data_IF_082549642837
#
_entry.id   IF_082549642837
#
_cell.length_a   1.000
_cell.length_b   1.000
_cell.length_c   1.000
_cell.angle_alpha   90.00
_cell.angle_beta   90.00
_cell.angle_gamma   90.00
#
_symmetry.space_group_name_H-M   'P 1'
#
loop_
_entity.id
_entity.type
_entity.pdbx_description
1 polymer ?
#
# COMPACT_ATOMS: atom_id res chain seq x y z
N UNK A 1 -11.46 -14.00 -1.30
CA UNK A 1 -10.28 -13.47 -1.68
C UNK A 1 -10.06 -12.72 -0.76
N UNK A 2 -8.51 -12.12 -0.93
CA UNK A 2 -8.42 -11.00 -0.10
C UNK A 2 -8.07 -10.05 -0.81
N UNK A 3 -8.89 -8.84 -1.35
CA UNK A 3 -9.12 -7.93 -1.92
C UNK A 3 -7.99 -6.97 -1.23
N UNK A 4 -6.94 -6.93 -1.84
CA UNK A 4 -6.15 -5.75 -1.46
C UNK A 4 -6.90 -4.03 -1.43
N UNK A 5 -5.87 -3.50 -1.00
CA UNK A 5 -6.86 -1.89 -0.71
C UNK A 5 -5.55 -0.69 -1.40
N UNK A 6 -6.42 0.06 -2.46
CA UNK A 6 -5.57 1.32 -2.73
C UNK A 6 -6.06 2.12 -1.52
N UNK A 7 -5.09 2.86 -1.23
CA UNK A 7 -4.90 4.32 -0.35
C UNK A 7 -4.63 5.37 -0.71
N UNK A 8 -5.70 6.46 -0.90
CA UNK A 8 -5.48 7.49 -2.19
C UNK A 8 -3.56 8.18 -1.46
N UNK A 9 -3.58 8.64 -2.36
CA UNK A 9 -2.12 9.22 -2.74
C UNK A 9 -0.49 8.53 -1.81
N UNK A 10 -0.93 7.43 -1.01
CA UNK A 10 -0.26 7.17 0.22
C UNK A 10 0.14 6.00 -0.28
N UNK A 11 -0.26 4.91 -1.33
CA UNK A 11 -0.20 3.76 -1.55
C UNK A 11 -0.88 2.86 -1.53
N UNK A 12 -0.58 0.92 -2.01
CA UNK A 12 -1.78 0.26 -2.10
C UNK A 12 -0.84 -0.82 -0.85
N UNK A 13 -1.70 -1.95 -0.10
CA UNK A 13 -1.73 -2.92 0.33
C UNK A 13 -2.36 -4.17 0.12
N UNK A 14 -1.53 -5.22 -0.48
CA UNK A 14 -1.78 -6.02 -0.88
C UNK A 14 -1.10 -7.42 -0.92
N UNK A 15 -1.52 -8.54 -0.99
CA UNK A 15 -1.32 -9.94 -0.38
C UNK A 15 -0.50 -10.71 -1.57
N UNK A 16 0.94 -10.57 -1.90
CA UNK A 16 1.70 -11.23 -3.04
C UNK A 16 1.83 -13.22 -2.54
N UNK A 17 1.84 -13.55 -3.22
CA UNK A 17 2.14 -15.10 -3.24
C UNK A 17 3.71 -14.85 -3.88
N UNK A 18 4.37 -15.65 -3.00
CA UNK A 18 5.34 -15.70 -3.13
C UNK A 18 5.93 -17.13 -2.88
N UNK A 19 7.34 -17.56 -4.24
CA UNK A 19 7.56 -19.27 -4.05
C UNK A 19 9.03 -19.10 -3.01
N UNK A 20 8.92 -20.04 -1.86
CA UNK A 20 10.21 -19.97 -1.37
C UNK A 20 10.61 -21.54 -0.75
N UNK A 21 12.07 -21.67 -1.17
CA UNK A 21 12.53 -23.13 -0.92
C UNK A 21 12.55 -23.07 0.94
N UNK A 22 12.02 -24.15 1.49
CA UNK A 22 12.36 -24.81 2.43
C UNK A 22 12.49 -26.19 2.76
N UNK A 23 13.64 -26.21 3.07
CA UNK A 23 14.82 -27.59 2.98
C UNK A 23 14.62 -27.98 1.17
N UNK A 24 13.98 -28.97 1.09
CA UNK A 24 13.82 -29.91 -0.97
C UNK A 24 12.84 -28.97 -1.23
N UNK A 25 11.48 -28.60 -0.37
CA UNK A 25 10.03 -28.31 -0.75
C UNK A 25 10.06 -26.82 -1.17
N UNK A 26 9.42 -26.13 -2.25
CA UNK A 26 9.20 -25.24 -2.97
C UNK A 26 7.43 -25.25 -2.04
N UNK A 27 7.26 -23.89 -1.29
CA UNK A 27 6.47 -23.58 -0.91
C UNK A 27 5.97 -22.05 -1.00
N UNK A 28 4.65 -22.13 -1.09
CA UNK A 28 3.80 -20.68 -1.51
C UNK A 28 3.68 -20.28 -0.22
N UNK A 29 4.34 -18.99 -0.30
CA UNK A 29 4.03 -18.17 1.01
C UNK A 29 3.07 -16.83 0.47
N UNK A 30 1.95 -16.52 1.45
CA UNK A 30 1.34 -15.48 0.98
C UNK A 30 2.00 -14.06 1.62
N UNK A 31 2.73 -13.25 1.44
CA UNK A 31 3.28 -12.17 1.70
C UNK A 31 2.65 -10.69 1.87
N UNK A 32 2.14 -10.08 2.70
CA UNK A 32 1.67 -8.70 3.22
C UNK A 32 2.51 -8.00 1.94
N UNK A 33 2.69 -6.89 1.02
CA UNK A 33 3.07 -5.90 0.32
C UNK A 33 2.92 -4.45 0.45
N UNK A 34 2.82 -3.37 1.10
CA UNK A 34 3.02 -2.32 0.90
C UNK A 34 3.92 -1.68 -0.35
N UNK A 35 3.28 -1.09 -1.27
CA UNK A 35 3.52 -0.39 -2.83
C UNK A 35 3.05 0.76 -2.36
N UNK A 36 4.37 2.09 -2.63
CA UNK A 36 4.27 2.88 -2.14
C UNK A 36 3.59 4.06 -3.59
N UNK A 37 2.56 4.53 -3.54
CA UNK A 37 1.90 5.08 -4.96
C UNK A 37 2.91 6.37 -5.52
N UNK A 38 2.87 5.98 -7.09
CA UNK A 38 4.00 6.59 -7.97
C UNK A 38 3.98 7.91 -7.67
N UNK A 39 2.79 9.00 -7.22
CA UNK A 39 3.24 10.24 -7.07
C UNK A 39 4.23 10.63 -6.23
N UNK A 40 4.46 9.32 -5.02
CA UNK A 40 5.47 9.83 -4.12
C UNK A 40 6.54 8.81 -3.79
N UNK A 41 6.24 8.01 -4.74
CA UNK A 41 7.74 7.05 -5.46
C UNK A 41 8.30 7.79 -6.12
N UNK A 42 7.79 8.21 -7.48
CA UNK A 42 8.63 8.56 -8.74
C UNK A 42 9.10 10.18 -8.35
N UNK A 43 8.91 10.99 -7.20
CA UNK A 43 9.15 12.53 -7.07
C UNK A 43 10.09 12.21 -6.49
N UNK A 44 10.42 11.07 -5.59
CA UNK A 44 12.00 10.55 -5.04
C UNK A 44 12.58 10.05 -6.20
N UNK A 45 12.56 8.82 -6.91
CA UNK A 45 13.06 8.37 -7.83
C UNK A 45 13.10 6.57 -6.75
N UNK A 46 12.43 6.51 -6.16
CA UNK A 46 12.36 5.07 -5.36
C UNK A 46 11.21 4.25 -6.16
N UNK A 47 11.34 4.01 -7.23
CA UNK A 47 10.59 3.36 -8.47
C UNK A 47 11.31 2.04 -8.66
N UNK A 48 11.70 0.96 -8.27
CA UNK A 48 12.29 0.43 -9.15
C UNK A 48 10.99 -0.13 -10.58
N UNK A 49 11.66 -0.46 -11.86
CA UNK A 49 10.75 -0.81 -13.03
C UNK A 49 9.74 -2.27 -12.67
N UNK A 50 9.98 -3.15 -11.46
CA UNK A 50 9.60 -4.48 -11.39
C UNK A 50 8.27 -3.97 -10.41
N UNK A 51 7.95 -3.21 -10.01
CA UNK A 51 7.01 -2.72 -8.99
C UNK A 51 5.56 -2.62 -9.54
N UNK A 52 5.25 -2.80 -10.94
CA UNK A 52 4.18 -2.64 -11.59
C UNK A 52 3.53 -4.11 -10.48
N UNK A 53 2.17 -3.61 -10.22
CA UNK A 53 1.29 -4.96 -9.95
C UNK A 53 1.00 -5.67 -11.10
N UNK A 54 0.91 -6.94 -11.11
CA UNK A 54 0.48 -7.51 -11.88
C UNK A 54 -0.44 -6.95 -12.69
N UNK A 55 -0.43 -6.95 -14.06
CA UNK A 55 -1.54 -5.80 -14.35
C UNK A 55 -2.72 -6.44 -14.48
N UNK A 56 -3.33 -7.46 -14.14
CA UNK A 56 -4.64 -7.90 -13.69
C UNK A 56 -5.08 -7.58 -12.26
N UNK A 57 -4.89 -7.45 -11.22
CA UNK A 57 -5.11 -7.05 -9.81
C UNK A 57 -5.77 -5.88 -10.00
N UNK A 58 -7.02 -5.51 -9.65
CA UNK A 58 -7.55 -4.52 -9.27
C UNK A 58 -8.07 -4.20 -7.88
N UNK A 59 -7.68 -3.63 -6.98
CA UNK A 59 -7.62 -3.17 -5.48
C UNK A 59 -8.40 -1.95 -5.48
N UNK A 60 -9.29 -2.27 -4.96
CA UNK A 60 -10.33 -1.69 -3.88
C UNK A 60 -10.03 -0.49 -3.36
N UNK A 61 -10.93 1.04 -3.35
CA UNK A 61 -10.17 1.96 -2.75
C UNK A 61 -10.36 1.45 -1.51
N UNK A 62 -9.98 2.50 -0.66
CA UNK A 62 -10.04 2.57 0.86
C UNK A 62 -11.20 3.45 1.05
N UNK A 63 -11.97 2.39 1.86
CA UNK A 63 -13.30 3.14 2.94
C UNK A 63 -13.28 3.72 3.60
N UNK A 64 -13.22 4.64 3.48
CA UNK A 64 -13.08 5.82 4.29
C UNK A 64 -14.25 6.14 6.03
N UNK A 65 -15.73 5.48 5.22
CA UNK A 65 -16.14 5.67 6.55
C UNK A 65 -16.36 4.15 7.26
N UNK A 66 -16.00 3.41 6.40
CA UNK A 66 -15.36 1.56 7.19
C UNK A 66 -14.40 2.15 8.31
N UNK A 67 -13.04 2.93 7.75
CA UNK A 67 -11.93 2.59 8.40
C UNK A 67 -12.55 4.14 9.90
N UNK A 68 -13.68 4.93 9.84
CA UNK A 68 -13.96 6.38 10.51
C UNK A 68 -14.81 4.86 11.77
N UNK A 69 -15.21 4.03 11.07
CA UNK A 69 -16.65 3.39 11.93
C UNK A 69 -15.41 2.47 12.98
N UNK A 70 -13.98 1.64 12.72
CA UNK A 70 -13.65 0.84 12.55
C UNK A 70 -12.42 1.93 13.95
N UNK A 71 -11.98 2.83 13.59
CA UNK A 71 -11.95 3.71 14.76
C UNK A 71 -11.87 4.47 15.57
N UNK A 72 -13.82 4.83 15.66
CA UNK A 72 -14.16 5.62 16.57
C UNK A 72 -14.04 6.73 15.97
N UNK A 73 -14.19 7.35 14.56
CA UNK A 73 -13.74 8.81 14.41
C UNK A 73 -14.55 9.30 13.22
N UNK A 74 -14.64 10.54 13.32
CA UNK A 74 -15.36 11.23 12.26
C UNK A 74 -14.33 10.55 10.57
N UNK A 75 -15.09 10.82 9.58
CA UNK A 75 -14.83 10.23 7.94
C UNK A 75 -13.53 11.47 8.12
N UNK A 76 -13.78 12.72 8.34
CA UNK A 76 -13.28 13.72 7.98
C UNK A 76 -11.72 13.63 8.61
N UNK A 77 -11.67 13.41 9.46
CA UNK A 77 -10.12 12.69 10.44
C UNK A 77 -9.42 11.51 9.67
N UNK A 78 -10.21 10.69 9.61
CA UNK A 78 -9.42 9.30 8.66
C UNK A 78 -9.14 9.97 7.34
N UNK A 79 -9.73 10.86 6.72
CA UNK A 79 -8.98 11.67 5.34
C UNK A 79 -7.96 12.20 5.59
N UNK A 80 -8.00 13.31 6.99
CA UNK A 80 -6.97 14.23 7.18
C UNK A 80 -5.84 13.71 7.87
N UNK A 81 -5.87 12.37 8.58
CA UNK A 81 -5.00 11.83 9.02
C UNK A 81 -4.33 10.64 7.72
N UNK A 82 -5.03 10.62 6.68
CA UNK A 82 -3.95 10.16 5.71
C UNK A 82 -3.15 11.30 4.78
N UNK A 83 -3.84 12.42 4.73
CA UNK A 83 -3.07 13.48 3.88
C UNK A 83 -1.88 13.82 4.51
N UNK A 84 -2.06 13.69 5.92
CA UNK A 84 -0.92 14.04 7.03
C UNK A 84 0.47 13.20 7.05
N UNK A 85 -0.67 11.94 6.96
CA UNK A 85 0.97 10.77 6.40
C UNK A 85 1.32 11.01 5.36
N UNK A 86 0.78 10.84 4.43
CA UNK A 86 1.64 10.78 2.95
C UNK A 86 2.19 12.18 3.10
N UNK A 87 1.84 13.47 3.35
CA UNK A 87 2.85 14.67 3.66
C UNK A 87 3.81 14.20 4.24
N UNK A 88 3.86 14.02 5.39
CA UNK A 88 4.96 14.02 6.77
C UNK A 88 6.32 12.73 5.67
N UNK A 89 5.61 11.67 5.10
CA UNK A 89 6.18 10.52 4.64
C UNK A 89 7.14 11.10 2.97
N UNK A 90 5.79 11.80 2.04
CA UNK A 90 6.89 12.89 0.96
C UNK A 90 8.06 13.51 1.46
N UNK A 91 7.44 14.20 2.63
CA UNK A 91 9.04 15.19 3.28
C UNK A 91 10.26 14.35 3.67
N UNK A 92 10.32 13.01 4.55
CA UNK A 92 10.79 12.87 4.65
C UNK A 92 11.87 11.57 3.82
N UNK A 93 11.35 11.45 2.97
CA UNK A 93 11.60 10.64 1.40
C UNK A 93 12.83 11.97 0.36
N UNK A 94 12.11 12.88 1.01
CA UNK A 94 12.89 13.85 0.28
C UNK A 94 13.90 15.05 0.93
N UNK A 95 14.18 14.03 2.45
CA UNK A 95 15.81 14.36 3.66
C UNK A 95 16.25 13.44 3.25
N UNK A 96 15.97 12.15 2.91
CA UNK A 96 17.19 11.01 3.28
C UNK A 96 18.08 10.81 2.40
#
# INVERSE_FOLDING_TARGET
LLQGVRIPTLGSFDVVPTQTQVGDETVTIKRPVFRLARNLGGVHNLMDNKDNLPGNKVLEPLKYAKVAVDASVSRRKVEGCILGTTSLLSHCLGKG
#
